data_IF_029608769165
#
_entry.id   IF_029608769165
#
_cell.length_a   1.000
_cell.length_b   1.000
_cell.length_c   1.000
_cell.angle_alpha   90.00
_cell.angle_beta   90.00
_cell.angle_gamma   90.00
#
_symmetry.space_group_name_H-M   'P 1'
#
loop_
_entity.id
_entity.type
_entity.pdbx_description
1 polymer ?
#
# COMPACT_ATOMS: atom_id res chain seq x y z
N UNK A 1 -11.71 -62.41 -52.05
CA UNK A 1 -12.01 -61.90 -49.98
C UNK A 1 -11.48 -60.30 -49.58
N UNK A 2 -11.87 -59.43 -49.63
CA UNK A 2 -10.75 -58.73 -48.56
C UNK A 2 -12.13 -57.35 -48.42
N UNK A 3 -12.86 -57.93 -46.58
CA UNK A 3 -13.80 -57.51 -45.76
C UNK A 3 -13.78 -57.47 -44.56
N UNK A 4 -12.25 -57.28 -43.84
CA UNK A 4 -12.63 -57.44 -42.30
C UNK A 4 -11.75 -56.49 -41.81
N UNK A 5 -10.63 -55.65 -42.33
CA UNK A 5 -9.97 -54.69 -41.14
C UNK A 5 -10.44 -53.22 -41.37
N UNK A 6 -11.11 -52.67 -42.25
CA UNK A 6 -11.71 -51.62 -42.11
C UNK A 6 -12.62 -51.02 -40.86
N UNK A 7 -13.34 -52.07 -40.19
CA UNK A 7 -13.79 -51.69 -39.16
C UNK A 7 -13.71 -51.39 -37.68
N UNK A 8 -12.24 -52.26 -37.60
CA UNK A 8 -11.64 -52.25 -36.32
C UNK A 8 -10.98 -50.37 -35.89
N UNK A 9 -10.41 -49.83 -37.04
CA UNK A 9 -9.99 -48.39 -37.24
C UNK A 9 -10.69 -47.79 -36.78
N UNK A 10 -11.93 -47.50 -37.84
CA UNK A 10 -12.78 -46.54 -37.07
C UNK A 10 -13.42 -46.69 -35.87
N UNK A 11 -13.30 -47.70 -35.25
CA UNK A 11 -13.65 -47.86 -33.54
C UNK A 11 -12.97 -47.24 -32.55
N UNK A 12 -11.28 -47.69 -33.02
CA UNK A 12 -10.44 -47.25 -32.42
C UNK A 12 -10.18 -45.64 -32.11
N UNK A 13 -10.33 -45.09 -33.78
CA UNK A 13 -10.73 -43.38 -33.78
C UNK A 13 -11.43 -43.22 -32.99
N UNK A 14 -12.92 -43.57 -33.23
CA UNK A 14 -14.20 -43.16 -32.15
C UNK A 14 -13.95 -42.80 -31.12
N UNK A 15 -12.89 -44.14 -30.04
CA UNK A 15 -13.21 -44.24 -28.83
C UNK A 15 -11.82 -43.33 -27.94
N UNK A 16 -11.04 -42.60 -29.37
CA UNK A 16 -9.40 -42.10 -28.98
C UNK A 16 -9.84 -40.37 -28.94
N UNK A 17 -11.42 -40.21 -29.84
CA UNK A 17 -11.83 -39.00 -29.74
C UNK A 17 -12.89 -38.64 -28.72
N UNK A 18 -13.31 -39.93 -28.64
CA UNK A 18 -14.13 -39.32 -26.90
C UNK A 18 -13.54 -39.67 -25.75
N UNK A 19 -12.34 -39.83 -25.59
CA UNK A 19 -11.24 -39.71 -24.81
C UNK A 19 -10.74 -38.51 -24.49
N UNK A 20 -10.13 -38.05 -25.63
CA UNK A 20 -9.64 -36.65 -25.42
C UNK A 20 -11.01 -35.91 -25.75
N UNK A 21 -12.19 -35.63 -25.97
CA UNK A 21 -13.33 -35.00 -24.97
C UNK A 21 -13.29 -34.53 -23.76
N UNK A 22 -13.33 -35.95 -22.74
CA UNK A 22 -13.72 -35.87 -21.46
C UNK A 22 -12.72 -35.65 -20.44
N UNK A 23 -11.49 -34.91 -21.30
CA UNK A 23 -10.41 -34.36 -20.05
C UNK A 23 -10.85 -32.64 -20.01
N UNK A 24 -11.44 -32.09 -20.41
CA UNK A 24 -11.34 -30.54 -19.91
C UNK A 24 -12.45 -29.72 -19.23
N UNK A 25 -12.54 -30.72 -18.46
CA UNK A 25 -13.40 -30.57 -17.19
C UNK A 25 -13.16 -30.57 -15.34
N UNK A 26 -11.98 -29.85 -16.09
CA UNK A 26 -11.32 -29.54 -14.66
C UNK A 26 -11.71 -28.47 -14.04
N UNK A 27 -13.10 -28.51 -13.54
CA UNK A 27 -13.92 -27.88 -12.79
C UNK A 27 -12.53 -26.94 -11.73
N UNK A 28 -12.67 -25.94 -11.46
CA UNK A 28 -12.32 -25.43 -10.22
C UNK A 28 -12.49 -24.99 -9.46
N UNK A 29 -12.11 -25.78 -8.63
CA UNK A 29 -12.42 -25.78 -6.89
C UNK A 29 -11.95 -24.30 -6.55
N UNK A 30 -13.14 -23.32 -6.37
CA UNK A 30 -12.59 -22.27 -5.46
C UNK A 30 -12.49 -23.04 -4.07
N UNK A 31 -11.57 -22.86 -3.98
CA UNK A 31 -11.26 -22.82 -1.67
C UNK A 31 -11.82 -22.24 -1.49
N UNK A 32 -13.25 -22.45 -0.83
CA UNK A 32 -13.88 -21.34 0.15
C UNK A 32 -12.81 -21.10 0.96
N UNK A 33 -12.72 -19.30 1.66
CA UNK A 33 -11.79 -19.57 2.22
C UNK A 33 -12.41 -19.65 3.80
N UNK A 34 -12.20 -20.42 4.45
CA UNK A 34 -13.20 -20.62 5.60
C UNK A 34 -12.65 -19.49 6.49
N UNK A 35 -14.01 -19.20 6.75
CA UNK A 35 -13.76 -18.06 7.88
C UNK A 35 -12.93 -18.36 9.48
N UNK A 36 -12.22 -17.32 9.85
CA UNK A 36 -11.17 -17.25 11.08
C UNK A 36 -12.29 -17.43 12.52
N UNK A 37 -11.81 -17.98 13.49
CA UNK A 37 -12.36 -18.12 14.50
C UNK A 37 -11.19 -17.09 15.56
N UNK A 38 -12.51 -16.74 16.36
CA UNK A 38 -11.94 -15.81 17.65
C UNK A 38 -10.84 -16.86 18.65
N UNK A 39 -9.87 -15.72 19.09
CA UNK A 39 -9.32 -16.26 20.08
C UNK A 39 -7.96 -17.79 19.26
N UNK A 40 -8.09 -17.81 18.20
CA UNK A 40 -7.19 -18.70 17.63
C UNK A 40 -5.90 -17.98 16.75
N UNK A 41 -4.59 -18.22 16.87
CA UNK A 41 -3.44 -17.80 16.40
C UNK A 41 -3.97 -17.70 14.47
N UNK A 42 -3.99 -16.16 14.09
CA UNK A 42 -3.98 -15.99 12.78
C UNK A 42 -2.87 -15.26 12.04
N UNK A 43 -2.49 -15.22 11.00
CA UNK A 43 -1.63 -14.57 10.08
C UNK A 43 -2.28 -13.51 8.94
N UNK A 44 -1.99 -12.34 9.45
CA UNK A 44 -2.90 -11.77 7.97
C UNK A 44 -2.16 -10.27 7.88
N UNK A 45 -2.10 -10.18 6.58
CA UNK A 45 -1.00 -9.53 5.51
C UNK A 45 -1.89 -8.07 5.04
N UNK A 46 -1.60 -6.54 5.08
CA UNK A 46 -2.05 -5.72 4.98
C UNK A 46 -1.11 -4.74 4.78
N UNK A 47 -1.78 -3.34 4.70
CA UNK A 47 -0.83 -1.96 4.86
C UNK A 47 -1.11 -1.57 6.29
N UNK A 48 -0.37 -0.99 6.89
CA UNK A 48 -0.58 -0.39 8.04
C UNK A 48 -1.11 1.20 7.92
N UNK A 49 -2.29 1.58 8.15
CA UNK A 49 -2.31 2.70 8.32
C UNK A 49 -2.63 3.73 9.84
N UNK A 50 -2.57 5.00 10.04
CA UNK A 50 -2.09 5.03 11.21
C UNK A 50 -3.26 6.10 11.40
N UNK A 51 -4.26 6.16 11.86
CA UNK A 51 -5.72 7.12 11.80
C UNK A 51 -5.83 7.62 13.53
N UNK A 52 -5.88 8.50 13.36
CA UNK A 52 -6.39 9.65 14.79
C UNK A 52 -8.02 9.33 14.69
N UNK A 53 -8.61 8.94 15.99
CA UNK A 53 -9.96 8.67 16.56
C UNK A 53 -10.02 9.41 17.63
N UNK A 54 -11.40 10.39 17.69
CA UNK A 54 -11.55 11.76 18.90
C UNK A 54 -11.87 10.59 20.04
N UNK A 55 -11.29 10.97 20.55
CA UNK A 55 -11.71 10.27 22.11
C UNK A 55 -12.59 11.50 23.08
N UNK A 56 -12.28 11.16 24.60
CA UNK A 56 -13.55 12.09 25.30
C UNK A 56 -12.68 13.23 25.65
N UNK A 57 -13.49 14.13 25.90
CA UNK A 57 -15.02 13.72 26.71
C UNK A 57 -15.67 13.74 25.69
N UNK A 58 -16.19 14.65 24.86
CA UNK A 58 -17.12 14.55 23.33
C UNK A 58 -17.31 13.19 22.60
N UNK A 59 -16.24 13.10 22.10
CA UNK A 59 -15.65 11.73 21.17
C UNK A 59 -15.90 12.39 19.61
N UNK A 60 -15.42 13.51 19.54
CA UNK A 60 -15.50 14.13 18.16
C UNK A 60 -16.97 15.63 18.04
N UNK A 61 -17.68 15.08 19.04
CA UNK A 61 -18.55 16.95 19.29
C UNK A 61 -17.98 17.67 18.93
N UNK A 62 -16.36 18.01 19.87
CA UNK A 62 -15.97 19.19 20.12
C UNK A 62 -14.25 19.11 19.79
N UNK A 63 -13.99 18.40 18.38
CA UNK A 63 -12.62 18.25 17.81
C UNK A 63 -11.47 19.07 18.69
N UNK A 64 -11.92 20.24 18.94
CA UNK A 64 -10.47 21.09 19.27
C UNK A 64 -9.90 20.87 20.90
N UNK A 65 -11.58 19.92 21.84
CA UNK A 65 -11.17 19.61 23.28
C UNK A 65 -10.62 18.25 23.04
N UNK A 66 -11.50 17.48 22.87
CA UNK A 66 -11.51 16.24 22.42
C UNK A 66 -10.13 15.42 22.51
N UNK A 67 -9.70 14.64 23.12
CA UNK A 67 -8.47 13.46 23.07
C UNK A 67 -8.36 12.88 21.88
N UNK A 68 -6.58 13.27 21.14
CA UNK A 68 -6.29 11.68 20.52
C UNK A 68 -6.27 10.50 20.25
N UNK A 69 -7.28 9.80 19.67
CA UNK A 69 -6.90 8.44 19.71
C UNK A 69 -6.21 7.90 18.33
N UNK A 70 -4.68 7.56 18.97
CA UNK A 70 -3.78 7.41 17.56
C UNK A 70 -3.97 5.62 17.58
N UNK A 71 -4.60 5.33 16.35
CA UNK A 71 -4.62 3.41 16.57
C UNK A 71 -3.98 3.27 14.81
N UNK A 72 -3.51 1.73 15.06
CA UNK A 72 -2.71 1.43 13.89
C UNK A 72 -3.71 0.66 13.30
N UNK A 73 -4.21 0.52 12.06
CA UNK A 73 -5.46 -0.08 10.87
C UNK A 73 -4.15 -0.81 10.00
N UNK A 74 -5.11 -2.47 10.18
CA UNK A 74 -4.34 -3.27 9.13
C UNK A 74 -5.30 -3.11 8.27
N UNK A 75 -5.01 -2.69 7.00
CA UNK A 75 -6.08 -2.40 5.60
C UNK A 75 -5.55 -3.77 4.89
N UNK A 76 -6.51 -4.98 5.17
CA UNK A 76 -6.05 -6.34 4.82
C UNK A 76 -6.14 -6.54 3.18
N UNK A 77 -5.15 -7.77 2.63
CA UNK A 77 -5.30 -7.70 1.31
C UNK A 77 -6.38 -8.46 0.55
N UNK A 78 -7.02 -8.88 1.32
CA UNK A 78 -8.08 -9.95 1.16
C UNK A 78 -9.42 -9.42 2.50
N UNK A 79 -10.81 -9.21 1.93
CA UNK A 79 -11.54 -9.33 3.27
C UNK A 79 -11.22 -10.82 3.91
N UNK A 80 -11.80 -10.62 5.31
CA UNK A 80 -12.05 -11.94 5.96
C UNK A 80 -13.12 -12.18 6.18
N UNK A 81 -13.59 -13.52 7.11
CA UNK A 81 -14.68 -13.42 7.78
C UNK A 81 -14.13 -14.09 8.76
N UNK A 82 -15.21 -13.98 10.01
CA UNK A 82 -15.22 -14.62 11.50
C UNK A 82 -16.57 -15.67 11.64
N UNK A 83 -16.43 -16.62 12.59
CA UNK A 83 -17.58 -17.73 12.52
C UNK A 83 -18.13 -17.06 13.98
N UNK A 84 -19.34 -17.06 14.18
CA UNK A 84 -20.19 -16.69 14.98
C UNK A 84 -19.46 -17.74 16.52
N UNK A 85 -19.08 -17.04 17.64
CA UNK A 85 -19.02 -17.92 18.75
C UNK A 85 -19.76 -17.21 20.22
N UNK A 86 -19.59 -17.70 20.87
CA UNK A 86 -20.56 -17.49 22.33
C UNK A 86 -21.02 -15.96 22.92
N UNK A 87 -19.85 -15.29 22.72
CA UNK A 87 -19.85 -13.34 22.80
C UNK A 87 -19.30 -12.85 21.90
N UNK A 88 -19.26 -13.08 20.69
CA UNK A 88 -18.83 -12.60 19.61
C UNK A 88 -19.62 -13.10 18.08
N UNK A 89 -20.34 -12.18 17.27
CA UNK A 89 -20.98 -11.91 15.99
C UNK A 89 -20.19 -12.41 15.40
N UNK A 90 -20.43 -13.20 14.10
CA UNK A 90 -20.18 -13.30 12.81
C UNK A 90 -19.57 -12.32 12.11
N UNK A 91 -18.61 -11.96 11.44
CA UNK A 91 -18.25 -10.90 10.85
C UNK A 91 -18.06 -11.36 9.38
N UNK A 92 -18.46 -10.66 8.21
CA UNK A 92 -18.44 -11.05 6.64
C UNK A 92 -17.56 -9.65 6.64
N UNK A 93 -16.64 -9.75 5.04
CA UNK A 93 -15.87 -8.99 4.48
C UNK A 93 -15.58 -8.20 5.22
N UNK A 94 -14.96 -8.26 6.11
CA UNK A 94 -14.11 -7.39 7.11
C UNK A 94 -12.53 -6.68 6.39
N UNK A 95 -12.53 -5.52 5.54
CA UNK A 95 -11.36 -5.01 5.15
C UNK A 95 -10.50 -4.56 6.10
N UNK A 96 -10.89 -4.35 7.59
CA UNK A 96 -9.74 -3.17 7.58
C UNK A 96 -9.95 -4.25 9.62
N UNK A 97 -8.98 -3.94 9.98
CA UNK A 97 -9.10 -4.88 11.89
C UNK A 97 -7.63 -3.78 12.39
N UNK A 98 -8.34 -3.39 13.72
CA UNK A 98 -7.24 -2.14 14.59
C UNK A 98 -6.25 -3.65 15.30
N UNK A 99 -5.49 -2.91 15.34
CA UNK A 99 -3.94 -3.70 15.67
C UNK A 99 -3.80 -3.32 17.01
N UNK A 100 -3.50 -4.22 17.72
CA UNK A 100 -3.88 -4.08 19.33
C UNK A 100 -1.97 -4.51 19.49
N UNK A 101 -0.94 -3.31 19.92
CA UNK A 101 0.46 -3.73 20.11
C UNK A 101 0.31 -4.22 21.16
N UNK A 102 1.80 -5.49 21.46
CA UNK A 102 2.29 -5.56 22.50
C UNK A 102 3.47 -5.08 23.08
N UNK A 103 3.71 -4.50 24.77
CA UNK A 103 4.85 -3.76 25.02
C UNK A 103 4.48 -2.44 24.29
N UNK A 104 6.11 -1.93 24.36
CA UNK A 104 6.57 -0.76 23.89
C UNK A 104 6.65 -0.55 22.39
N UNK A 105 5.88 -1.53 21.47
CA UNK A 105 5.98 -1.53 19.91
C UNK A 105 5.08 -0.20 19.45
N UNK A 106 5.85 0.58 18.67
CA UNK A 106 5.14 1.90 18.08
C UNK A 106 4.66 1.58 16.85
N UNK A 107 3.43 1.50 16.68
CA UNK A 107 3.04 0.91 14.90
C UNK A 107 3.01 2.21 14.03
N UNK A 108 3.29 3.61 14.49
CA UNK A 108 4.12 4.23 13.63
C UNK A 108 4.79 3.87 12.57
N UNK A 109 6.13 3.18 12.96
CA UNK A 109 7.43 2.56 12.52
C UNK A 109 6.62 1.66 11.03
N UNK A 110 5.61 1.49 11.28
CA UNK A 110 5.24 0.58 10.05
C UNK A 110 3.80 1.19 9.10
N UNK A 111 3.94 2.77 9.52
CA UNK A 111 2.79 3.27 9.06
C UNK A 111 2.93 3.40 7.44
N UNK A 112 2.07 3.10 6.53
CA UNK A 112 2.00 2.74 4.97
C UNK A 112 2.97 1.31 4.94
N UNK A 113 3.27 0.70 5.28
CA UNK A 113 3.97 -0.38 4.80
C UNK A 113 3.00 -1.57 4.71
N UNK A 114 3.09 -2.26 3.92
CA UNK A 114 2.47 -3.77 3.96
C UNK A 114 3.63 -4.77 4.57
N UNK A 115 2.70 -5.35 5.84
CA UNK A 115 3.31 -6.04 6.83
C UNK A 115 2.62 -6.98 6.70
N UNK A 116 3.35 -8.35 7.28
CA UNK A 116 2.61 -9.82 7.71
C UNK A 116 2.55 -9.91 9.29
N UNK A 117 1.18 -10.01 9.62
CA UNK A 117 1.29 -10.22 11.46
C UNK A 117 0.89 -10.52 11.92
N UNK A 118 1.06 -11.36 13.17
CA UNK A 118 0.64 -12.75 13.37
C UNK A 118 -0.26 -12.35 15.07
N UNK A 119 -1.16 -13.01 15.59
CA UNK A 119 -1.90 -12.83 16.14
C UNK A 119 -3.42 -13.40 16.61
N UNK A 120 -4.12 -12.90 17.67
CA UNK A 120 -5.06 -13.06 17.75
C UNK A 120 -6.11 -12.38 17.72
N UNK A 121 -7.25 -12.86 17.38
CA UNK A 121 -8.52 -12.02 16.69
C UNK A 121 -9.46 -12.18 18.01
N UNK A 122 -10.58 -10.57 18.45
CA UNK A 122 -11.20 -10.25 19.14
C UNK A 122 -12.29 -9.53 18.55
N UNK A 123 -13.24 -9.85 19.29
CA UNK A 123 -14.49 -8.74 18.70
C UNK A 123 -14.75 -7.49 19.41
N UNK A 124 -14.92 -6.22 18.53
CA UNK A 124 -15.24 -5.22 19.10
C UNK A 124 -16.62 -5.44 20.15
N UNK A 125 -16.16 -4.53 21.42
CA UNK A 125 -17.29 -5.18 22.82
C UNK A 125 -17.63 -3.37 23.10
N UNK A 126 -16.69 -2.65 22.52
CA UNK A 126 -17.09 -1.38 23.00
C UNK A 126 -17.39 -0.15 22.23
N UNK A 127 -17.77 1.26 21.95
CA UNK A 127 -18.29 2.07 20.88
C UNK A 127 -16.92 2.56 20.98
N UNK A 128 -15.26 2.38 21.77
CA UNK A 128 -13.78 2.92 21.38
C UNK A 128 -13.26 2.40 20.55
N UNK A 129 -14.04 0.71 20.31
CA UNK A 129 -13.23 0.24 19.02
C UNK A 129 -13.72 0.94 17.76
N UNK A 130 -12.76 1.19 16.70
CA UNK A 130 -13.52 1.55 15.22
C UNK A 130 -13.53 0.72 14.32
N UNK A 131 -13.35 -0.67 14.87
CA UNK A 131 -13.43 -1.60 13.37
C UNK A 131 -14.24 -2.86 14.18
N UNK A 132 -14.63 -3.67 13.67
CA UNK A 132 -14.95 -4.94 14.19
C UNK A 132 -14.27 -6.04 14.61
N UNK A 133 -13.05 -5.99 14.03
CA UNK A 133 -12.10 -6.94 14.10
C UNK A 133 -11.00 -6.50 14.78
N UNK A 134 -10.85 -6.75 15.80
CA UNK A 134 -9.23 -6.40 16.75
C UNK A 134 -8.20 -7.92 16.88
N UNK A 135 -6.78 -7.23 16.33
CA UNK A 135 -5.95 -8.14 16.32
C UNK A 135 -4.95 -7.64 17.42
N UNK A 136 -5.14 -9.00 18.27
CA UNK A 136 -3.83 -8.70 19.62
C UNK A 136 -2.16 -9.17 18.87
N UNK A 137 -1.74 -8.64 18.82
CA UNK A 137 -0.08 -8.95 18.14
C UNK A 137 0.73 -9.64 19.26
N UNK A 138 0.61 -10.69 18.32
CA UNK A 138 1.66 -11.90 19.28
C UNK A 138 3.32 -11.44 19.17
N UNK A 139 4.10 -10.50 17.97
CA UNK A 139 5.15 -9.83 18.65
C UNK A 139 5.18 -8.70 17.11
N UNK A 140 6.38 -8.22 16.78
CA UNK A 140 6.27 -7.61 16.07
C UNK A 140 5.87 -7.59 14.47
N UNK A 141 4.80 -6.63 13.98
CA UNK A 141 5.08 -6.76 12.16
C UNK A 141 6.01 -6.54 11.51
N UNK A 142 6.08 -8.12 10.69
CA UNK A 142 6.85 -8.26 9.56
C UNK A 142 6.71 -7.99 8.35
N UNK A 143 7.54 -6.42 8.20
CA UNK A 143 7.05 -5.94 6.91
C UNK A 143 7.45 -6.85 6.06
N UNK A 144 6.80 -7.20 4.96
CA UNK A 144 6.60 -8.23 4.16
C UNK A 144 7.97 -7.90 3.40
N UNK A 145 8.56 -9.01 2.76
CA UNK A 145 9.89 -9.07 1.93
C UNK A 145 9.64 -8.25 0.55
N UNK A 146 9.04 -6.77 0.37
CA UNK A 146 8.54 -5.70 0.23
C UNK A 146 7.19 -6.58 -1.27
N UNK A 147 5.89 -6.07 -0.98
CA UNK A 147 5.15 -6.63 -2.39
C UNK A 147 5.94 -6.22 -3.12
N UNK A 148 5.84 -6.80 -4.41
CA UNK A 148 6.81 -6.89 -5.31
C UNK A 148 6.77 -5.99 -6.13
N UNK A 149 7.76 -4.61 -6.12
CA UNK A 149 8.12 -3.93 -6.49
C UNK A 149 9.46 -4.01 -6.29
N UNK A 150 10.60 -3.85 -7.09
CA UNK A 150 12.03 -4.15 -7.20
C UNK A 150 11.91 -2.45 -6.56
N UNK A 151 12.67 -2.32 -5.60
CA UNK A 151 13.19 -0.72 -4.86
C UNK A 151 14.18 -0.67 -5.68
N UNK A 152 14.47 0.39 -6.61
CA UNK A 152 15.72 0.75 -7.27
C UNK A 152 17.14 0.42 -6.59
N UNK A 153 17.86 -0.76 -7.31
CA UNK A 153 19.33 -0.66 -6.67
C UNK A 153 19.46 0.29 -6.49
N UNK A 154 20.64 -0.17 -5.27
CA UNK A 154 21.49 0.62 -4.79
C UNK A 154 22.19 1.84 -6.05
N UNK A 155 22.66 1.25 -7.04
CA UNK A 155 23.24 2.10 -8.12
C UNK A 155 22.04 3.20 -8.71
N UNK A 156 20.78 2.72 -9.51
CA UNK A 156 19.63 3.48 -9.84
C UNK A 156 19.56 4.06 -8.72
N UNK A 157 19.13 4.11 -7.23
CA UNK A 157 18.96 4.82 -6.27
C UNK A 157 19.57 6.13 -5.95
N UNK A 158 21.04 5.95 -6.34
CA UNK A 158 21.70 6.56 -6.35
C UNK A 158 21.96 7.93 -7.54
N UNK A 159 21.63 7.01 -8.89
CA UNK A 159 21.36 7.92 -10.20
C UNK A 159 20.13 8.94 -10.27
N UNK A 160 18.80 8.38 -9.51
CA UNK A 160 17.94 9.11 -9.33
C UNK A 160 17.98 10.84 -8.17
N UNK A 161 18.70 9.79 -7.03
CA UNK A 161 19.19 11.17 -6.09
C UNK A 161 20.17 12.13 -6.60
N UNK A 162 20.74 11.22 -7.32
CA UNK A 162 21.60 12.56 -8.33
C UNK A 162 21.36 13.61 -9.58
N UNK A 163 20.64 13.03 -9.68
CA UNK A 163 19.42 13.79 -10.86
C UNK A 163 18.39 14.97 -10.20
N UNK A 164 18.10 14.54 -8.98
CA UNK A 164 17.13 15.92 -8.08
C UNK A 164 18.01 16.62 -7.22
N UNK A 165 19.06 16.01 -6.96
CA UNK A 165 19.75 17.58 -5.71
C UNK A 165 20.33 18.54 -6.35
N UNK A 166 20.25 18.82 -7.35
CA UNK A 166 21.31 20.17 -8.30
C UNK A 166 19.58 20.76 -8.62
N UNK A 167 18.33 20.26 -8.91
CA UNK A 167 17.39 20.99 -8.82
C UNK A 167 16.81 21.35 -7.39
N UNK A 168 16.90 20.50 -6.60
CA UNK A 168 16.65 21.00 -5.50
C UNK A 168 17.34 22.13 -4.64
N UNK A 169 18.76 21.93 -4.56
CA UNK A 169 19.74 22.64 -4.13
C UNK A 169 19.60 23.72 -4.56
N UNK A 170 19.02 24.31 -6.15
CA UNK A 170 18.69 25.72 -7.15
C UNK A 170 17.48 26.51 -6.00
N UNK A 171 16.44 25.54 -5.86
CA UNK A 171 15.44 25.91 -5.41
C UNK A 171 15.43 26.84 -3.82
N UNK A 172 16.72 25.73 -3.32
CA UNK A 172 16.51 25.73 -1.79
C UNK A 172 17.86 27.01 -1.41
N UNK A 173 18.43 27.32 -2.80
CA UNK A 173 19.40 28.45 -2.38
C UNK A 173 20.36 28.11 -2.12
N UNK A 174 20.47 26.49 -1.60
CA UNK A 174 21.92 26.22 -1.09
C UNK A 174 22.47 24.34 -1.25
N UNK A 175 23.75 23.88 -0.73
CA UNK A 175 23.44 22.76 -1.06
C UNK A 175 22.52 22.11 -0.20
N UNK A 176 22.03 20.63 -0.42
CA UNK A 176 20.96 19.80 0.56
C UNK A 176 21.65 18.23 0.19
N UNK A 177 21.20 17.74 1.52
CA UNK A 177 21.03 16.11 0.98
C UNK A 177 19.36 16.12 1.51
N UNK A 178 19.21 14.83 0.63
CA UNK A 178 17.78 14.14 0.57
C UNK A 178 17.62 13.11 1.56
N UNK A 179 16.67 13.17 2.85
CA UNK A 179 16.57 12.35 3.53
C UNK A 179 14.92 11.44 2.89
N UNK A 180 14.86 10.28 2.48
CA UNK A 180 14.15 9.79 2.22
C UNK A 180 12.93 8.94 2.51
N UNK A 181 11.79 9.29 2.72
CA UNK A 181 10.64 8.83 3.38
C UNK A 181 10.30 7.45 2.21
N UNK A 182 9.66 8.41 1.09
CA UNK A 182 9.38 6.90 -0.36
C UNK A 182 9.86 7.00 -1.41
N UNK A 183 10.35 6.04 -2.06
CA UNK A 183 10.58 6.05 -3.74
C UNK A 183 10.14 5.10 -4.04
N UNK A 184 9.09 5.56 -4.92
CA UNK A 184 8.68 3.94 -5.77
C UNK A 184 9.32 4.64 -7.27
N UNK A 185 9.09 3.26 -7.78
CA UNK A 185 10.26 3.39 -9.43
C UNK A 185 9.23 2.63 -10.21
N UNK A 186 8.92 2.46 -11.17
CA UNK A 186 7.82 1.47 -12.27
C UNK A 186 8.50 1.94 -13.73
N UNK A 187 9.04 1.32 -14.35
CA UNK A 187 9.51 1.11 -15.46
C UNK A 187 10.32 2.30 -15.43
N UNK A 188 9.81 3.75 -17.04
CA UNK A 188 11.01 4.86 -16.86
C UNK A 188 9.76 5.81 -16.04
N UNK A 189 9.06 6.08 -14.55
CA UNK A 189 9.19 7.03 -13.75
C UNK A 189 9.04 6.64 -12.36
N UNK A 190 9.60 7.42 -11.57
CA UNK A 190 9.67 7.60 -10.53
C UNK A 190 9.40 8.36 -9.56
N UNK A 191 8.61 8.62 -8.28
CA UNK A 191 7.44 9.27 -7.38
C UNK A 191 8.86 9.35 -6.61
N UNK A 192 9.20 10.27 -5.29
CA UNK A 192 10.33 10.72 -4.69
C UNK A 192 9.32 11.41 -3.48
N UNK A 193 9.02 10.92 -2.28
CA UNK A 193 8.53 11.69 -1.06
C UNK A 193 10.34 11.62 -0.31
N UNK A 194 10.41 13.09 0.66
CA UNK A 194 11.01 13.04 1.41
C UNK A 194 11.39 14.13 2.08
N UNK A 195 12.44 14.64 3.00
CA UNK A 195 12.50 16.31 3.23
C UNK A 195 13.76 16.31 2.74
N UNK A 196 14.28 17.84 2.53
CA UNK A 196 15.39 17.86 2.13
C UNK A 196 16.07 18.50 3.82
N UNK A 197 17.29 18.44 3.90
CA UNK A 197 18.36 19.16 5.01
C UNK A 197 20.05 19.17 4.47
N UNK A 198 20.63 20.28 5.16
CA UNK A 198 21.58 21.23 5.03
C UNK A 198 22.56 19.82 4.73
N UNK A 199 23.72 20.12 3.59
CA UNK A 199 24.63 19.59 3.47
C UNK A 199 25.70 19.01 5.21
N UNK A 200 25.43 19.56 6.23
CA UNK A 200 25.89 18.82 7.15
C UNK A 200 25.00 18.34 7.85
N UNK A 201 24.07 17.81 7.29
CA UNK A 201 22.77 17.00 7.84
C UNK A 201 22.11 17.56 9.35
N UNK A 202 22.35 18.69 9.69
CA UNK A 202 21.25 19.76 9.99
C UNK A 202 20.08 20.18 9.44
N UNK A 203 19.70 21.31 10.30
CA UNK A 203 18.45 21.91 9.31
C UNK A 203 18.87 23.06 8.11
N UNK A 204 17.93 23.18 7.10
CA UNK A 204 18.03 24.18 6.22
C UNK A 204 17.47 25.26 6.80
N UNK A 205 18.49 26.62 6.05
CA UNK A 205 18.33 28.22 6.16
C UNK A 205 17.18 28.26 4.80
N UNK A 206 15.50 28.30 5.43
CA UNK A 206 14.80 28.37 4.47
C UNK A 206 15.32 29.39 3.80
N UNK A 207 14.86 30.74 4.33
CA UNK A 207 15.51 32.33 4.05
C UNK A 207 15.99 32.19 2.80
N UNK A 208 16.56 31.27 2.45
CA UNK A 208 17.54 30.89 1.15
C UNK A 208 16.86 30.27 0.03
N UNK A 209 15.92 29.74 0.41
CA UNK A 209 14.73 29.52 -0.54
C UNK A 209 14.00 30.10 -1.36
N UNK A 210 13.26 29.87 -2.73
CA UNK A 210 13.07 30.66 -3.32
C UNK A 210 11.82 30.53 -3.27
N UNK A 211 10.73 31.56 -3.59
CA UNK A 211 8.79 31.33 -3.25
C UNK A 211 8.76 30.62 -2.20
N UNK A 212 9.58 30.54 -1.30
CA UNK A 212 9.40 29.28 0.25
C UNK A 212 9.22 29.99 1.45
N UNK A 213 7.86 29.88 2.55
CA UNK A 213 7.43 30.55 2.97
C UNK A 213 8.67 29.71 4.43
N UNK A 214 9.03 30.58 4.97
CA UNK A 214 10.12 29.82 6.55
C UNK A 214 9.47 29.46 7.40
N UNK A 215 8.51 28.99 7.64
CA UNK A 215 7.93 29.29 9.36
C UNK A 215 6.68 27.92 8.70
N UNK A 216 6.62 27.43 7.42
CA UNK A 216 5.50 26.40 7.73
C UNK A 216 6.40 24.92 7.49
N UNK A 217 5.46 24.01 6.98
CA UNK A 217 6.12 22.59 7.57
C UNK A 217 6.41 22.32 6.07
N UNK A 218 7.78 21.56 6.03
CA UNK A 218 8.36 21.18 4.60
C UNK A 218 8.47 19.58 3.97
N UNK A 219 7.97 19.91 2.66
CA UNK A 219 8.19 18.25 2.33
C UNK A 219 9.01 18.43 0.87
N UNK A 220 9.76 17.31 0.50
CA UNK A 220 10.27 17.44 -0.93
C UNK A 220 8.80 16.34 -1.30
N UNK A 221 8.43 16.62 -2.63
CA UNK A 221 7.52 15.97 -3.81
C UNK A 221 8.35 15.71 -4.91
N UNK A 222 9.22 14.75 -5.51
CA UNK A 222 9.01 14.77 -6.84
C UNK A 222 8.69 13.56 -7.43
N UNK A 223 8.13 14.11 -8.93
CA UNK A 223 8.39 13.07 -9.93
C UNK A 223 9.18 13.23 -10.76
N UNK A 224 9.81 12.04 -11.35
CA UNK A 224 10.85 11.56 -12.52
C UNK A 224 10.76 10.79 -13.57
N UNK A 225 10.91 11.04 -14.44
CA UNK A 225 11.23 10.62 -16.43
C UNK A 225 12.27 10.17 -16.58
N UNK A 226 12.23 8.82 -16.56
CA UNK A 226 13.81 8.06 -17.29
C UNK A 226 13.53 8.47 -19.04
N UNK A 227 14.65 9.18 -19.23
CA UNK A 227 14.92 9.04 -21.09
C UNK A 227 15.97 9.31 -21.14
N UNK A 228 16.87 8.14 -22.20
CA UNK A 228 18.00 7.54 -22.38
C UNK A 228 18.77 7.10 -21.48
N UNK A 229 18.14 6.71 -20.74
CA UNK A 229 18.60 5.59 -18.88
C UNK A 229 19.38 6.81 -18.50
N UNK A 230 18.67 8.02 -18.11
CA UNK A 230 18.62 9.26 -17.47
C UNK A 230 17.97 9.90 -16.81
N UNK A 231 18.01 10.09 -15.56
CA UNK A 231 16.78 10.60 -14.69
C UNK A 231 16.31 12.04 -15.03
N UNK A 232 15.49 12.31 -14.54
CA UNK A 232 15.05 13.65 -15.43
C UNK A 232 13.88 13.98 -14.44
N UNK A 233 13.62 15.33 -13.45
CA UNK A 233 12.97 15.97 -12.83
C UNK A 233 11.66 16.09 -13.81
N UNK A 234 10.68 15.97 -13.66
CA UNK A 234 9.35 16.69 -14.47
C UNK A 234 8.13 17.23 -13.50
N UNK A 235 8.22 17.02 -12.28
CA UNK A 235 8.05 18.50 -11.04
C UNK A 235 8.50 18.23 -9.98
N UNK A 236 8.73 18.99 -9.06
CA UNK A 236 9.26 19.35 -7.99
C UNK A 236 8.76 20.34 -6.93
N UNK A 237 8.27 19.83 -5.77
CA UNK A 237 8.16 20.73 -4.82
C UNK A 237 8.87 20.93 -3.62
N UNK A 238 9.48 21.75 -3.05
CA UNK A 238 10.40 21.80 -1.72
C UNK A 238 9.50 22.00 -0.63
N UNK A 239 8.28 23.24 -0.36
CA UNK A 239 7.98 24.33 -0.20
C UNK A 239 6.17 24.27 0.29
N UNK A 240 5.82 22.63 -0.23
CA UNK A 240 4.62 22.12 0.10
C UNK A 240 4.38 22.05 1.47
N UNK A 241 3.40 22.51 2.40
CA UNK A 241 2.90 22.16 3.34
C UNK A 241 2.31 21.16 3.46
N UNK A 242 1.41 20.77 2.81
CA UNK A 242 0.59 19.62 2.11
C UNK A 242 1.12 18.53 1.18
N UNK A 243 1.32 17.66 1.31
CA UNK A 243 1.52 16.44 0.14
C UNK A 243 0.60 17.15 -1.21
N UNK A 244 1.30 17.42 -2.26
CA UNK A 244 0.76 17.32 -3.27
C UNK A 244 -0.04 16.31 -3.93
N UNK A 245 0.01 15.60 -4.17
CA UNK A 245 -0.45 13.59 -4.20
C UNK A 245 -1.97 13.76 -3.60
N UNK A 246 -2.28 14.34 -2.65
CA UNK A 246 -3.35 14.68 -1.60
C UNK A 246 -4.92 15.19 -2.83
N UNK A 247 -4.31 16.04 -3.98
CA UNK A 247 -5.32 16.80 -4.86
C UNK A 247 -5.31 15.97 -6.25
N UNK A 248 -4.54 14.79 -6.85
CA UNK A 248 -4.40 13.87 -7.22
C UNK A 248 -5.91 13.64 -7.81
N UNK A 249 -6.54 13.96 -8.99
CA UNK A 249 -7.61 12.86 -9.13
C UNK A 249 -7.38 12.15 -10.20
N UNK A 250 -8.21 10.93 -10.75
CA UNK A 250 -8.18 10.37 -11.29
C UNK A 250 -7.77 10.37 -12.80
N UNK A 251 -7.78 11.47 -13.21
CA UNK A 251 -7.72 12.05 -14.38
C UNK A 251 -6.42 12.33 -14.31
N UNK A 252 -5.40 12.60 -13.65
CA UNK A 252 -4.07 13.13 -13.09
C UNK A 252 -3.05 12.16 -12.78
N UNK A 253 -3.94 10.50 -12.63
CA UNK A 253 -2.81 8.86 -12.64
C UNK A 253 -2.55 8.67 -13.82
N UNK A 254 -1.69 9.18 -14.57
CA UNK A 254 -1.19 8.88 -15.91
C UNK A 254 -0.13 8.22 -15.93
N UNK A 255 1.02 8.11 -14.65
CA UNK A 255 1.94 7.32 -14.65
C UNK A 255 1.80 5.92 -14.17
N UNK A 256 2.34 5.06 -14.63
CA UNK A 256 2.64 3.41 -14.09
C UNK A 256 1.79 3.67 -12.94
N UNK A 257 0.91 2.54 -12.06
CA UNK A 257 0.32 2.41 -11.47
C UNK A 257 0.89 2.40 -10.31
N UNK A 258 1.64 1.31 -9.81
CA UNK A 258 3.10 1.29 -9.20
C UNK A 258 3.87 2.31 -8.54
N UNK A 259 3.70 3.59 -9.15
CA UNK A 259 4.43 4.80 -8.61
C UNK A 259 3.50 5.55 -7.90
N UNK A 260 2.46 4.43 -7.46
CA UNK A 260 1.42 5.52 -6.38
C UNK A 260 1.25 4.23 -5.33
N UNK A 261 2.17 3.75 -5.49
CA UNK A 261 2.04 2.50 -4.19
C UNK A 261 1.83 3.04 -2.84
N UNK A 262 1.02 2.81 -2.18
CA UNK A 262 1.16 3.55 -0.38
C UNK A 262 0.67 5.16 -0.86
N UNK A 263 0.37 5.94 -1.70
CA UNK A 263 0.00 6.94 -1.74
C UNK A 263 -1.52 6.99 -1.45
N UNK A 264 -1.61 7.79 0.16
CA UNK A 264 -3.18 7.87 -0.16
C UNK A 264 -3.71 9.61 0.59
N UNK A 265 -4.45 9.73 -0.12
CA UNK A 265 -5.31 10.99 -0.10
C UNK A 265 -6.66 10.96 1.22
N UNK A 266 -6.80 10.04 1.92
CA UNK A 266 -7.95 10.11 2.81
C UNK A 266 -9.42 9.77 2.05
N UNK A 267 -8.94 9.07 0.91
CA UNK A 267 -10.34 8.52 0.04
C UNK A 267 -9.75 7.16 -0.36
N UNK A 268 -8.58 6.71 -1.27
CA UNK A 268 -8.31 5.36 -1.50
C UNK A 268 -7.26 5.30 -1.78
N UNK A 269 -6.49 4.37 -1.64
CA UNK A 269 -5.00 4.00 -2.14
C UNK A 269 -4.93 4.71 -3.43
N UNK A 270 -3.87 5.33 -4.09
CA UNK A 270 -3.72 6.51 -4.93
C UNK A 270 -3.79 4.85 -6.45
N UNK A 271 -2.57 3.78 -6.14
CA UNK A 271 -2.68 2.71 -6.95
C UNK A 271 -3.46 2.14 -7.55
N UNK A 272 -4.42 1.78 -6.22
CA UNK A 272 -6.03 0.85 -6.50
C UNK A 272 -6.59 2.28 -7.20
N UNK A 273 -7.04 3.39 -7.48
CA UNK A 273 -7.39 4.24 -7.94
C UNK A 273 -6.59 4.23 -9.55
N UNK A 274 -5.67 4.11 -9.34
CA UNK A 274 -5.09 4.64 -10.89
C UNK A 274 -5.37 2.96 -11.82
N UNK A 275 -5.19 1.76 -11.17
CA UNK A 275 -5.68 0.33 -12.16
C UNK A 275 -7.21 0.20 -11.96
N UNK A 276 -7.95 1.07 -11.47
CA UNK A 276 -9.54 0.71 -11.66
C UNK A 276 -9.74 2.08 -12.91
N UNK A 277 -8.73 3.08 -12.88
CA UNK A 277 -8.67 4.39 -14.21
C UNK A 277 -8.54 3.99 -15.21
N UNK A 278 -7.26 2.78 -14.91
CA UNK A 278 -6.66 2.38 -16.34
C UNK A 278 -7.33 1.43 -17.23
N UNK A 279 -8.83 0.29 -16.62
CA UNK A 279 -9.04 0.00 -17.07
C UNK A 279 -10.45 -0.35 -17.57
N UNK A 280 -10.62 1.42 -17.28
CA UNK A 280 -12.08 1.57 -17.87
C UNK A 280 -11.73 1.68 -19.50
N UNK A 281 -12.95 1.23 -20.44
CA UNK A 281 -13.32 1.38 -22.11
C UNK A 281 -13.10 3.19 -22.24
N UNK A 282 -12.28 3.26 -22.89
CA UNK A 282 -12.13 4.14 -23.06
C UNK A 282 -13.67 4.74 -24.52
#
# INVERSE_FOLDING_TARGET
>A
MMTENKRITHLYKLIITLLAFLTLYTGAVSAAERCLHYDKPVSLSGIVEIRVFFGPPNFGEDPETDSRNIQGILFLDKPICTVEEEFNDAEKEQIEVTLIPTGSLDLADFAGRHVTVNGSLSHAHSGHHNTALLLELAGTPKPDAKPNMPEPSKSERKLILDAIRPAAASEAGQAVLIKVDRLNVSHDWGVLIGKLVAADGGDLNWKLAKDCDADLDKMLWVVLNKSSKQWNVKQMDICSPEPPYWYLEDKDLTMPCEVYAGLNNGQKDLEERCRIHSNKPR
#
